data_IF_769250936098
#
_entry.id   IF_769250936098
#
_cell.length_a   1.000
_cell.length_b   1.000
_cell.length_c   1.000
_cell.angle_alpha   90.00
_cell.angle_beta   90.00
_cell.angle_gamma   90.00
#
_symmetry.space_group_name_H-M   'P 1'
#
loop_
_entity.id
_entity.type
_entity.pdbx_description
1 polymer ?
#
# COMPACT_ATOMS: atom_id res chain seq x y z
N UNK A 1 17.29 -27.34 21.68
CA UNK A 1 16.61 -26.45 21.12
C UNK A 1 15.96 -25.80 22.40
N UNK A 2 15.69 -24.75 22.61
CA UNK A 2 14.78 -23.63 23.42
C UNK A 2 13.73 -23.54 22.96
N UNK A 3 12.41 -23.45 23.80
CA UNK A 3 11.22 -23.62 23.90
C UNK A 3 10.87 -22.23 23.03
N UNK A 4 11.80 -20.97 22.95
CA UNK A 4 12.22 -19.85 22.16
C UNK A 4 11.97 -20.37 20.91
N UNK A 5 12.86 -21.79 19.90
CA UNK A 5 13.33 -21.42 18.71
C UNK A 5 12.24 -22.50 17.76
N UNK A 6 11.56 -23.22 18.89
CA UNK A 6 10.55 -23.72 18.12
C UNK A 6 9.25 -23.04 17.53
N UNK A 7 9.35 -21.51 17.96
CA UNK A 7 7.83 -20.42 17.33
C UNK A 7 8.26 -20.05 15.78
N UNK A 8 9.52 -20.14 15.23
CA UNK A 8 10.15 -19.66 14.46
C UNK A 8 11.02 -20.83 13.88
N UNK A 9 10.81 -21.39 12.29
CA UNK A 9 11.73 -22.57 11.92
C UNK A 9 12.54 -22.29 10.28
N UNK A 10 13.39 -22.14 10.45
CA UNK A 10 13.23 -21.82 8.70
C UNK A 10 13.56 -23.60 8.38
N UNK A 11 13.45 -23.38 6.98
CA UNK A 11 12.72 -24.53 6.34
C UNK A 11 13.64 -24.61 5.19
N UNK A 12 14.66 -26.19 4.97
CA UNK A 12 15.38 -25.74 4.01
C UNK A 12 15.04 -26.72 3.16
N UNK A 13 15.40 -26.74 1.40
CA UNK A 13 15.31 -27.41 0.59
C UNK A 13 16.61 -28.55 0.45
N UNK A 14 16.34 -29.71 -0.34
CA UNK A 14 17.30 -30.72 -0.32
C UNK A 14 18.66 -30.04 -0.73
N UNK A 15 19.13 -29.35 -1.55
CA UNK A 15 20.28 -28.95 -1.69
C UNK A 15 20.85 -27.69 -1.08
N UNK A 16 20.34 -27.42 0.45
CA UNK A 16 20.20 -26.30 1.30
C UNK A 16 19.69 -24.86 1.34
N UNK A 17 19.06 -24.61 0.22
CA UNK A 17 18.77 -23.20 0.05
C UNK A 17 17.48 -23.25 1.17
N UNK A 18 17.04 -21.93 1.50
CA UNK A 18 15.88 -21.36 2.24
C UNK A 18 14.88 -21.76 1.40
N UNK A 19 13.97 -22.67 1.73
CA UNK A 19 12.42 -23.15 1.31
C UNK A 19 11.53 -22.38 1.43
N UNK A 20 11.52 -21.91 3.12
CA UNK A 20 10.59 -21.24 3.62
C UNK A 20 10.88 -21.07 4.98
N UNK A 21 10.16 -20.24 6.14
CA UNK A 21 9.68 -20.36 7.39
C UNK A 21 8.47 -20.70 8.02
N UNK A 22 8.71 -21.75 8.89
CA UNK A 22 7.42 -21.95 9.80
C UNK A 22 7.26 -20.74 10.86
N UNK A 23 6.32 -20.51 10.97
CA UNK A 23 5.87 -19.60 12.22
C UNK A 23 4.60 -20.44 13.23
N UNK A 24 5.08 -20.72 14.62
CA UNK A 24 3.90 -21.46 15.45
C UNK A 24 2.50 -20.59 15.00
N UNK A 25 1.56 -20.86 15.74
CA UNK A 25 0.36 -20.49 15.77
C UNK A 25 0.28 -19.73 16.82
N UNK A 26 0.78 -19.23 17.90
CA UNK A 26 1.12 -18.50 19.09
C UNK A 26 1.73 -17.39 18.31
N UNK A 27 2.67 -17.58 17.51
CA UNK A 27 3.86 -16.09 16.80
C UNK A 27 2.50 -15.78 16.10
N UNK A 28 1.73 -16.51 15.11
CA UNK A 28 1.27 -15.86 13.95
C UNK A 28 0.15 -15.03 15.07
N UNK A 29 -0.30 -15.78 15.79
CA UNK A 29 -2.12 -15.25 16.80
C UNK A 29 -1.12 -13.51 17.28
N UNK A 30 0.27 -13.65 17.61
CA UNK A 30 0.93 -12.32 18.09
C UNK A 30 1.41 -11.25 17.30
N UNK A 31 1.60 -11.55 16.25
CA UNK A 31 1.77 -10.56 15.12
C UNK A 31 1.14 -10.54 13.87
N UNK A 32 0.42 -11.65 13.83
CA UNK A 32 -0.15 -11.52 11.99
C UNK A 32 -1.18 -10.90 11.71
N UNK A 33 -1.66 -9.76 12.89
CA UNK A 33 -2.41 -8.67 12.38
C UNK A 33 -1.55 -6.95 11.50
N UNK A 34 -0.36 -7.37 12.27
CA UNK A 34 0.90 -6.64 12.27
C UNK A 34 1.71 -6.89 10.60
N UNK A 35 1.92 -8.01 10.72
CA UNK A 35 2.86 -8.67 9.37
C UNK A 35 1.70 -8.94 7.99
N UNK A 36 0.48 -9.28 8.35
CA UNK A 36 -0.75 -9.43 6.94
C UNK A 36 -0.41 -8.35 6.30
N UNK A 37 -0.54 -7.17 6.58
CA UNK A 37 -0.43 -5.43 5.10
C UNK A 37 1.13 -6.17 4.83
N UNK A 38 2.03 -6.18 5.91
CA UNK A 38 3.62 -6.08 5.08
C UNK A 38 3.73 -7.54 3.78
N UNK A 39 2.89 -8.43 4.40
CA UNK A 39 3.36 -9.52 3.49
C UNK A 39 2.53 -9.21 2.17
N UNK A 40 1.12 -8.79 2.79
CA UNK A 40 0.38 -8.41 0.99
C UNK A 40 0.73 -7.49 0.35
N UNK A 41 1.69 -6.25 0.67
CA UNK A 41 2.33 -5.20 0.20
C UNK A 41 3.41 -5.93 -0.17
N UNK A 42 4.31 -6.93 0.22
CA UNK A 42 5.38 -7.43 -1.06
C UNK A 42 4.92 -8.52 -1.79
N UNK A 43 3.83 -9.01 -1.50
CA UNK A 43 3.20 -9.83 -2.45
C UNK A 43 2.82 -8.66 -3.74
N UNK A 44 2.07 -7.96 -3.69
CA UNK A 44 1.69 -7.11 -4.39
C UNK A 44 2.69 -6.07 -5.40
N UNK A 45 4.46 -6.24 -4.61
CA UNK A 45 5.33 -5.70 -5.22
C UNK A 45 5.94 -6.77 -6.24
N UNK A 46 5.75 -8.07 -6.08
CA UNK A 46 5.90 -9.18 -6.65
C UNK A 46 5.66 -9.21 -7.64
N UNK A 47 4.06 -9.29 -7.54
CA UNK A 47 2.77 -9.46 -8.41
C UNK A 47 2.29 -8.35 -8.84
N UNK A 48 2.72 -7.50 -9.38
CA UNK A 48 1.79 -6.43 -9.86
C UNK A 48 0.56 -6.39 -10.61
N UNK A 49 0.99 -7.40 -11.55
CA UNK A 49 -0.72 -7.76 -12.53
C UNK A 49 -2.05 -8.86 -11.58
N UNK A 50 -1.13 -9.28 -10.38
CA UNK A 50 -2.11 -9.37 -9.62
C UNK A 50 -2.70 -8.48 -9.06
N UNK A 51 -1.84 -7.87 -8.45
CA UNK A 51 -2.49 -6.62 -7.05
C UNK A 51 -3.75 -5.95 -8.23
N UNK A 52 -3.45 -5.37 -9.35
CA UNK A 52 -4.29 -4.66 -10.30
C UNK A 52 -5.54 -5.37 -10.54
N UNK A 53 -5.43 -6.39 -10.51
CA UNK A 53 -7.05 -7.55 -10.31
C UNK A 53 -7.98 -7.66 -9.40
N UNK A 54 -7.51 -6.96 -7.84
CA UNK A 54 -8.25 -6.64 -6.59
C UNK A 54 -8.68 -6.48 -6.62
N UNK A 55 -10.65 -6.33 -6.54
CA UNK A 55 -11.60 -5.39 -6.91
C UNK A 55 -10.92 -3.88 -5.65
N UNK A 56 -11.13 -2.68 -6.33
CA UNK A 56 -11.09 -1.80 -5.80
C UNK A 56 -11.60 -1.35 -4.12
N UNK A 57 -11.68 -1.38 -3.00
CA UNK A 57 -12.09 -0.95 -1.98
C UNK A 57 -13.36 0.54 -2.09
N UNK A 58 -14.37 0.36 -2.48
CA UNK A 58 -15.17 1.41 -2.72
C UNK A 58 -16.10 2.31 -1.83
N UNK A 59 -16.25 0.47 -0.62
CA UNK A 59 -16.80 1.03 -0.05
C UNK A 59 -16.04 2.07 1.41
N UNK A 60 -14.87 1.29 1.25
CA UNK A 60 -13.97 2.27 2.01
C UNK A 60 -13.43 3.75 1.81
N UNK A 61 -13.50 3.90 0.48
CA UNK A 61 -13.16 5.27 -0.32
C UNK A 61 -14.33 6.15 0.10
N UNK A 62 -15.84 5.80 -0.33
CA UNK A 62 -16.99 6.08 0.35
C UNK A 62 -17.11 6.93 1.82
N UNK A 63 -16.97 5.75 2.49
CA UNK A 63 -16.58 6.03 3.90
C UNK A 63 -15.44 7.21 4.19
N UNK A 64 -14.33 6.66 3.36
CA UNK A 64 -13.63 7.81 3.61
C UNK A 64 -14.16 9.41 3.36
N UNK A 65 -13.89 9.74 1.86
CA UNK A 65 -15.01 10.92 1.73
C UNK A 65 -16.18 11.50 2.51
N UNK A 66 -17.25 10.62 3.25
CA UNK A 66 -18.20 10.75 3.95
C UNK A 66 -18.01 11.51 5.80
N UNK A 67 -16.56 10.86 5.77
CA UNK A 67 -16.51 11.54 7.14
C UNK A 67 -15.01 12.18 7.34
N UNK A 68 -14.96 13.10 6.00
CA UNK A 68 -13.59 13.84 5.42
C UNK A 68 -14.50 15.44 6.38
N UNK A 69 -12.70 15.78 7.11
CA UNK A 69 -13.08 16.08 8.59
C UNK A 69 -11.77 17.16 8.57
N UNK A 70 -10.92 17.23 7.23
CA UNK A 70 -9.66 17.97 7.51
C UNK A 70 -9.80 19.09 6.51
N UNK A 71 -9.46 20.44 7.25
CA UNK A 71 -9.40 21.86 7.08
C UNK A 71 -9.51 22.15 5.41
N UNK A 72 -9.01 21.56 4.25
CA UNK A 72 -9.23 21.48 2.89
C UNK A 72 -10.17 21.15 2.34
N UNK A 73 -10.52 21.67 1.34
CA UNK A 73 -11.75 20.97 0.62
C UNK A 73 -10.78 19.21 0.01
N UNK A 74 -11.75 18.59 -0.31
CA UNK A 74 -11.77 17.34 -0.49
C UNK A 74 -10.82 17.19 -2.14
N UNK A 75 -10.18 16.01 -2.27
CA UNK A 75 -9.27 16.31 -3.45
C UNK A 75 -9.24 14.75 -4.29
N UNK A 76 -10.02 14.26 -5.56
CA UNK A 76 -9.44 13.20 -5.90
C UNK A 76 -8.59 12.98 -6.98
N UNK A 77 -7.00 13.95 -6.60
CA UNK A 77 -6.00 13.69 -7.63
C UNK A 77 -5.11 12.67 -6.84
N UNK A 78 -4.35 11.88 -8.12
CA UNK A 78 -3.45 11.37 -7.74
C UNK A 78 -2.35 11.51 -8.24
N UNK A 79 -1.23 11.27 -7.91
CA UNK A 79 0.41 11.71 -8.67
C UNK A 79 1.19 10.60 -8.40
N UNK A 80 1.71 10.46 -9.45
CA UNK A 80 2.55 9.19 -8.90
C UNK A 80 4.29 9.38 -9.13
N UNK A 81 5.32 9.85 -8.32
CA UNK A 81 6.26 10.44 -7.91
C UNK A 81 7.73 9.66 -8.92
N UNK A 82 7.47 8.38 -8.90
CA UNK A 82 8.37 7.21 -10.15
C UNK A 82 7.75 7.84 -11.33
N UNK A 83 6.70 8.12 -12.10
CA UNK A 83 6.79 8.19 -13.72
C UNK A 83 6.06 9.19 -14.12
N UNK A 84 5.55 10.31 -13.03
CA UNK A 84 5.26 11.59 -13.49
C UNK A 84 3.33 11.12 -13.61
N UNK A 85 3.02 10.31 -13.69
CA UNK A 85 1.74 9.90 -14.20
C UNK A 85 0.38 10.62 -13.30
N UNK A 86 -0.27 10.98 -13.66
CA UNK A 86 -1.22 12.30 -12.72
C UNK A 86 -3.13 12.23 -13.13
N UNK A 87 -3.33 11.95 -12.19
CA UNK A 87 -5.06 12.24 -12.33
C UNK A 87 -5.60 13.22 -11.80
N UNK A 88 -6.10 14.21 -12.59
CA UNK A 88 -6.97 15.11 -11.68
C UNK A 88 -8.27 14.38 -10.54
N UNK A 89 -8.65 13.16 -11.17
CA UNK A 89 -9.75 12.31 -10.41
C UNK A 89 -9.87 11.13 -10.89
N UNK A 90 -9.07 10.47 -10.02
CA UNK A 90 -8.89 9.15 -10.56
C UNK A 90 -10.05 8.02 -10.37
N UNK A 91 -11.04 8.45 -9.52
CA UNK A 91 -12.45 8.12 -9.69
C UNK A 91 -12.96 7.96 -10.67
N UNK A 92 -13.42 9.23 -10.99
CA UNK A 92 -14.24 9.61 -12.81
C UNK A 92 -13.22 9.29 -13.58
N UNK A 93 -11.86 9.44 -13.80
CA UNK A 93 -10.76 9.14 -15.10
C UNK A 93 -11.49 8.01 -15.92
N UNK A 94 -11.50 8.24 -17.27
CA UNK A 94 -11.81 7.27 -17.91
C UNK A 94 -10.20 6.49 -18.31
N UNK A 95 -9.60 7.07 -18.45
CA UNK A 95 -8.16 6.24 -18.99
C UNK A 95 -7.45 5.24 -17.58
N UNK A 96 -8.41 5.84 -16.44
CA UNK A 96 -8.21 4.94 -14.86
C UNK A 96 -6.55 5.02 -14.85
N UNK A 97 -5.52 5.51 -14.37
CA UNK A 97 -4.38 5.43 -14.59
C UNK A 97 -4.01 4.59 -13.08
N UNK A 98 -4.77 5.06 -12.25
CA UNK A 98 -4.88 4.29 -10.65
C UNK A 98 -5.69 3.60 -10.60
N UNK A 99 -5.67 2.42 -9.40
CA UNK A 99 -6.02 1.26 -9.05
C UNK A 99 -6.48 1.76 -7.31
N UNK A 100 -7.79 1.77 -6.57
CA UNK A 100 -7.44 2.17 -5.18
C UNK A 100 -7.32 0.99 -4.72
N UNK A 101 -6.30 0.76 -3.54
CA UNK A 101 -6.05 -0.43 -2.88
C UNK A 101 -6.22 -0.51 -1.41
N UNK A 102 -6.27 0.79 -0.91
CA UNK A 102 -6.66 1.07 0.08
C UNK A 102 -7.14 2.70 0.69
N UNK A 103 -8.48 2.88 1.30
CA UNK A 103 -8.82 4.11 1.90
C UNK A 103 -9.12 4.03 3.64
N UNK A 104 -7.96 4.94 4.15
CA UNK A 104 -8.41 4.62 5.55
C UNK A 104 -8.80 6.30 6.29
N UNK A 105 -9.55 6.17 6.84
CA UNK A 105 -9.80 7.31 7.95
C UNK A 105 -8.84 8.24 8.38
N UNK A 106 -7.40 7.39 8.69
CA UNK A 106 -6.38 8.36 9.51
C UNK A 106 -5.79 9.15 8.46
N UNK A 107 -6.32 8.87 6.96
CA UNK A 107 -5.81 9.98 6.28
C UNK A 107 -5.21 9.23 4.70
N UNK A 108 -4.72 8.00 4.99
CA UNK A 108 -3.82 7.05 3.76
C UNK A 108 -4.96 6.52 2.82
N UNK A 109 -4.50 7.02 1.48
CA UNK A 109 -4.85 6.25 0.72
C UNK A 109 -3.87 5.29 -0.64
N UNK A 110 -3.68 4.22 -0.60
CA UNK A 110 -3.47 4.03 -1.66
C UNK A 110 -3.74 2.87 -2.77
N UNK A 111 -2.63 3.65 -3.58
CA UNK A 111 -3.16 3.43 -5.42
C UNK A 111 -2.02 2.38 -5.97
N UNK A 112 -2.30 2.06 -7.09
CA UNK A 112 -1.77 0.80 -7.94
C UNK A 112 -1.45 1.65 -9.26
N UNK A 113 -0.30 2.58 -9.70
CA UNK A 113 0.16 3.51 -10.78
C UNK A 113 0.22 1.98 -11.86
N UNK A 114 -1.13 2.02 -12.70
CA UNK A 114 -0.74 1.04 -13.76
C UNK A 114 0.06 1.27 -15.07
N UNK A 115 0.60 2.46 -15.06
CA UNK A 115 1.78 2.97 -16.01
C UNK A 115 3.22 2.58 -15.45
N UNK A 116 3.64 2.75 -14.41
CA UNK A 116 4.83 2.03 -13.66
C UNK A 116 4.52 0.75 -12.76
N UNK A 117 3.43 0.73 -12.02
CA UNK A 117 3.34 -0.38 -11.87
C UNK A 117 3.81 0.01 -9.50
N UNK A 118 4.08 1.51 -9.99
CA UNK A 118 4.48 2.37 -8.64
C UNK A 118 3.19 1.64 -7.55
N UNK A 119 3.66 1.62 -6.16
CA UNK A 119 2.68 2.18 -5.26
C UNK A 119 2.46 3.35 -4.74
N UNK A 120 1.63 4.01 -4.76
CA UNK A 120 1.27 5.87 -4.38
C UNK A 120 0.71 5.36 -3.38
N UNK A 121 1.47 6.31 -2.59
CA UNK A 121 0.29 6.83 -1.10
C UNK A 121 0.45 8.11 -0.76
N UNK A 122 -1.22 8.82 -1.12
CA UNK A 122 -1.69 9.59 -0.79
C UNK A 122 -2.08 10.23 0.84
N UNK A 123 -1.18 10.63 1.43
CA UNK A 123 -1.03 11.01 2.77
C UNK A 123 -1.62 12.25 2.82
N UNK A 124 -2.86 12.22 3.96
CA UNK A 124 -3.48 13.41 4.60
C UNK A 124 -3.75 13.83 5.76
N UNK A 125 -2.80 14.61 6.21
CA UNK A 125 -2.43 15.60 7.36
C UNK A 125 -3.57 16.95 7.61
N UNK A 126 -3.04 17.48 8.18
CA UNK A 126 -3.96 18.41 8.96
C UNK A 126 -4.18 19.58 8.25
N UNK A 127 -3.04 20.09 7.93
CA UNK A 127 -2.90 21.22 7.00
C UNK A 127 -2.46 20.61 5.60
N UNK A 128 -2.05 19.90 4.80
CA UNK A 128 -1.50 19.33 3.56
C UNK A 128 -1.34 17.95 3.29
N UNK A 129 -1.59 17.73 1.83
CA UNK A 129 -1.25 16.44 1.27
C UNK A 129 0.43 16.33 0.94
N UNK A 130 0.72 15.02 1.06
CA UNK A 130 1.85 14.42 0.89
C UNK A 130 1.67 13.13 -0.17
N UNK A 131 2.39 13.28 -1.44
CA UNK A 131 2.23 12.13 -2.26
C UNK A 131 3.76 11.06 -2.28
N UNK A 132 3.89 10.02 -1.90
CA UNK A 132 4.93 9.29 -1.63
C UNK A 132 4.51 8.05 -2.93
N UNK A 133 5.76 7.45 -3.49
CA UNK A 133 5.43 6.44 -4.08
C UNK A 133 6.67 5.26 -4.30
N UNK A 134 6.57 3.80 -4.12
CA UNK A 134 7.83 3.46 -4.32
C UNK A 134 7.56 2.83 -5.67
N UNK A 135 8.45 2.92 -6.45
CA UNK A 135 9.03 1.23 -7.19
C UNK A 135 8.43 0.14 -7.26
N UNK A 136 8.03 -0.70 -8.62
CA UNK A 136 7.82 -2.20 -8.26
C UNK A 136 9.48 -2.83 -7.13
N UNK A 137 10.21 -2.06 -8.33
CA UNK A 137 11.74 -2.41 -7.30
C UNK A 137 12.63 -1.54 -6.58
N UNK A 138 12.68 -1.39 -5.66
CA UNK A 138 13.68 -0.25 -4.83
C UNK A 138 13.47 0.56 -3.78
N UNK A 139 13.66 1.91 -3.92
CA UNK A 139 13.35 2.72 -2.98
C UNK A 139 12.07 3.64 -3.25
N UNK A 140 12.08 4.32 -1.82
CA UNK A 140 10.44 5.12 -2.00
C UNK A 140 10.58 6.42 -2.71
N UNK A 141 10.42 7.22 -3.45
CA UNK A 141 10.65 8.39 -4.13
C UNK A 141 9.36 9.28 -3.64
N UNK A 142 9.80 10.33 -3.92
CA UNK A 142 9.12 11.51 -2.98
C UNK A 142 9.38 12.11 -2.22
N UNK A 143 8.71 13.67 -1.99
CA UNK A 143 8.80 14.81 -1.00
C UNK A 143 7.44 14.81 -0.21
N UNK A 144 7.37 14.97 1.39
CA UNK A 144 6.15 15.34 1.84
C UNK A 144 6.40 16.97 1.78
N UNK A 145 6.39 18.25 0.95
CA UNK A 145 6.18 19.32 1.60
C UNK A 145 5.01 19.99 1.75
N UNK A 146 4.85 21.21 1.61
CA UNK A 146 3.83 21.81 2.37
C UNK A 146 3.26 22.10 0.73
N UNK A 147 1.93 21.23 0.68
CA UNK A 147 0.46 21.43 -0.35
C UNK A 147 -0.39 22.39 0.37
N UNK A 148 -0.06 23.65 -0.04
CA UNK A 148 -1.01 24.61 0.69
C UNK A 148 -1.55 25.18 -0.56
N UNK A 149 -2.55 25.34 -1.12
CA UNK A 149 -3.23 26.02 -1.95
C UNK A 149 -5.02 25.59 -1.60
#
# INVERSE_FOLDING_TARGET
MSEKDSHVVPLYSKDGSLYGILLSPQIWETVGRKIGPILEGALDAMYPALASQKPEPLEDWQTFKDYWDFKYPFNARVECKVCGAVSEDWEHDPEKPFHLKNASLSGLCVFHCKQCNATVRKKHFKDHICFEATPQQGDSTGSCGTLVE
#
